data_IF_061495178333
#
_entry.id   IF_061495178333
#
_cell.length_a   1.000
_cell.length_b   1.000
_cell.length_c   1.000
_cell.angle_alpha   90.00
_cell.angle_beta   90.00
_cell.angle_gamma   90.00
#
_symmetry.space_group_name_H-M   'P 1'
#
loop_
_entity.id
_entity.type
_entity.pdbx_description
1 polymer ?
#
# COMPACT_ATOMS: atom_id res chain seq x y z
N UNK A 1 -74.21 4.26 -4.98
CA UNK A 1 -72.97 4.23 -4.90
C UNK A 1 -73.15 3.02 -4.24
N UNK A 2 -72.76 1.85 -4.91
CA UNK A 2 -72.15 0.58 -4.12
C UNK A 2 -70.52 0.39 -3.94
N UNK A 3 -69.88 0.11 -2.95
CA UNK A 3 -68.83 -0.05 -2.50
C UNK A 3 -68.16 -1.15 -3.46
N UNK A 4 -67.17 -0.60 -4.28
CA UNK A 4 -66.00 -1.93 -5.38
C UNK A 4 -65.46 -2.53 -4.06
N UNK A 5 -65.80 -3.71 -4.37
CA UNK A 5 -64.81 -4.74 -3.69
C UNK A 5 -63.67 -5.22 -4.48
N UNK A 6 -62.80 -4.73 -3.87
CA UNK A 6 -61.50 -4.81 -4.35
C UNK A 6 -61.00 -5.98 -4.17
N UNK A 7 -61.39 -7.13 -4.72
CA UNK A 7 -60.93 -7.98 -4.40
C UNK A 7 -59.15 -8.21 -4.16
N UNK A 8 -58.85 -8.38 -3.48
CA UNK A 8 -57.06 -8.58 -3.09
C UNK A 8 -56.92 -10.08 -3.84
N UNK A 9 -55.89 -9.92 -4.49
CA UNK A 9 -55.12 -11.13 -5.05
C UNK A 9 -55.01 -11.73 -4.17
N UNK A 10 -54.91 -12.86 -3.42
CA UNK A 10 -54.58 -13.23 -2.16
C UNK A 10 -53.05 -14.14 -2.76
N UNK A 11 -52.18 -13.17 -2.82
CA UNK A 11 -50.76 -14.34 -2.89
C UNK A 11 -50.47 -15.53 -2.34
N UNK A 12 -50.56 -16.47 -2.84
CA UNK A 12 -49.97 -17.70 -2.58
C UNK A 12 -48.47 -17.53 -1.69
N UNK A 13 -48.41 -18.02 -0.69
CA UNK A 13 -47.01 -17.50 -0.84
C UNK A 13 -46.04 -19.03 -1.68
N UNK A 14 -45.85 -18.83 -2.47
CA UNK A 14 -44.89 -19.90 -2.55
C UNK A 14 -43.41 -19.96 -1.85
N UNK A 15 -43.90 -20.22 -0.93
CA UNK A 15 -42.44 -20.66 -0.13
C UNK A 15 -41.32 -20.80 -0.09
N UNK A 16 -40.62 -20.91 -0.99
CA UNK A 16 -39.78 -21.47 -1.44
C UNK A 16 -38.44 -20.52 -1.25
N UNK A 17 -38.05 -21.11 -0.05
CA UNK A 17 -36.76 -20.36 0.48
C UNK A 17 -35.46 -20.11 -0.87
N UNK A 18 -34.79 -19.53 -1.09
CA UNK A 18 -33.43 -18.91 -2.29
C UNK A 18 -32.86 -19.73 -1.46
N UNK A 19 -31.77 -20.34 -2.70
CA UNK A 19 -30.60 -21.06 -2.89
C UNK A 19 -29.67 -20.50 -2.11
N UNK A 20 -28.70 -20.56 -1.53
CA UNK A 20 -27.24 -20.03 -1.25
C UNK A 20 -26.22 -19.48 -1.88
N UNK A 21 -26.80 -19.72 -3.54
CA UNK A 21 -26.32 -18.92 -4.23
C UNK A 21 -26.69 -17.58 -5.31
N UNK A 22 -28.16 -17.69 -4.56
CA UNK A 22 -29.07 -16.88 -5.11
C UNK A 22 -29.40 -15.57 -3.63
N UNK A 23 -28.92 -16.51 -2.70
CA UNK A 23 -29.24 -15.49 -1.33
C UNK A 23 -27.99 -14.28 -1.30
N UNK A 24 -26.94 -14.97 -1.75
CA UNK A 24 -25.46 -14.25 -2.61
C UNK A 24 -25.28 -13.32 -3.41
N UNK A 25 -26.70 -13.52 -4.28
CA UNK A 25 -26.87 -12.59 -5.38
C UNK A 25 -27.48 -11.33 -5.28
N UNK A 26 -27.99 -11.11 -3.57
CA UNK A 26 -28.94 -10.00 -3.30
C UNK A 26 -28.93 -9.57 -1.91
N UNK A 27 -29.44 -8.44 -1.53
CA UNK A 27 -29.07 -7.91 0.08
C UNK A 27 -30.50 -9.09 0.45
N UNK A 28 -29.91 -9.52 1.30
CA UNK A 28 -30.65 -9.90 2.69
C UNK A 28 -30.74 -9.61 4.63
N UNK A 29 -31.67 -9.82 4.78
CA UNK A 29 -32.30 -8.88 6.29
C UNK A 29 -31.14 -10.05 7.35
N UNK A 30 -30.09 -10.87 6.57
CA UNK A 30 -29.19 -11.83 7.40
C UNK A 30 -28.58 -10.56 7.85
N UNK A 31 -27.98 -9.13 7.63
CA UNK A 31 -27.27 -7.86 8.41
C UNK A 31 -27.92 -7.58 9.50
N UNK A 32 -27.48 -7.01 10.52
CA UNK A 32 -28.27 -6.29 11.32
C UNK A 32 -28.49 -5.03 11.29
N UNK A 33 -30.04 -4.62 10.76
CA UNK A 33 -30.60 -3.22 10.41
C UNK A 33 -30.04 -2.70 9.29
N UNK A 34 -30.77 -3.75 8.30
CA UNK A 34 -31.06 -2.87 7.00
C UNK A 34 -32.47 -2.53 6.64
N UNK A 35 -32.08 -1.54 6.15
CA UNK A 35 -33.27 -0.38 5.01
C UNK A 35 -33.76 -1.65 4.61
N UNK A 36 -35.44 -1.92 4.74
CA UNK A 36 -36.32 -2.47 4.27
C UNK A 36 -36.68 -2.04 2.28
N UNK A 37 -35.54 -0.96 2.04
CA UNK A 37 -35.53 -0.83 0.45
C UNK A 37 -34.63 -1.07 -0.07
N UNK A 38 -33.28 -1.53 0.55
CA UNK A 38 -32.23 -2.38 0.25
C UNK A 38 -32.38 -3.79 -0.13
N UNK A 39 -33.24 -4.40 0.71
CA UNK A 39 -33.70 -5.41 0.25
C UNK A 39 -33.98 -6.32 -1.08
N UNK A 40 -33.55 -7.04 -1.51
CA UNK A 40 -33.46 -7.70 -3.12
C UNK A 40 -32.67 -7.21 -4.39
N UNK A 41 -32.19 -6.12 -3.31
CA UNK A 41 -31.33 -5.25 -4.76
C UNK A 41 -29.44 -5.87 -4.90
N UNK A 42 -29.42 -6.03 -5.95
CA UNK A 42 -28.58 -7.14 -6.49
C UNK A 42 -27.10 -6.61 -5.89
N UNK A 43 -26.36 -7.27 -5.42
CA UNK A 43 -24.97 -7.78 -4.84
C UNK A 43 -23.68 -7.31 -6.07
N UNK A 44 -22.96 -6.71 -5.76
CA UNK A 44 -21.67 -6.70 -6.45
C UNK A 44 -20.74 -8.21 -6.65
N UNK A 45 -20.34 -8.52 -7.85
CA UNK A 45 -19.01 -10.13 -7.53
C UNK A 45 -18.24 -9.60 -6.63
N UNK A 46 -17.51 -10.79 -6.27
CA UNK A 46 -16.01 -10.03 -5.96
C UNK A 46 -15.36 -9.70 -7.04
N UNK A 47 -15.18 -10.53 -8.55
CA UNK A 47 -14.52 -10.50 -9.64
C UNK A 47 -14.73 -8.57 -9.76
N UNK A 48 -15.57 -8.42 -9.94
CA UNK A 48 -16.08 -6.95 -10.59
C UNK A 48 -15.84 -5.96 -9.38
N UNK A 49 -16.00 -6.57 -7.49
CA UNK A 49 -15.13 -5.71 -7.13
C UNK A 49 -13.70 -5.50 -7.05
N UNK A 50 -12.88 -6.85 -6.88
CA UNK A 50 -11.89 -7.26 -7.30
C UNK A 50 -11.09 -6.31 -9.07
N UNK A 51 -11.62 -6.14 -9.95
CA UNK A 51 -11.27 -5.25 -10.78
C UNK A 51 -11.59 -3.85 -10.87
N UNK A 52 -12.49 -3.29 -10.19
CA UNK A 52 -12.86 -2.26 -9.58
C UNK A 52 -11.36 -1.64 -8.31
N UNK A 53 -11.36 -2.18 -7.84
CA UNK A 53 -9.97 -2.09 -6.97
C UNK A 53 -8.69 -2.01 -7.45
N UNK A 54 -8.24 -3.33 -8.57
CA UNK A 54 -7.29 -2.93 -9.33
C UNK A 54 -7.07 -1.87 -10.22
N UNK A 55 -8.34 -1.06 -11.22
CA UNK A 55 -8.23 0.28 -11.36
C UNK A 55 -7.64 1.38 -10.86
N UNK A 56 -8.45 1.16 -9.48
CA UNK A 56 -8.37 2.20 -8.80
C UNK A 56 -7.19 2.34 -7.91
N UNK A 57 -6.27 1.33 -7.56
CA UNK A 57 -5.13 0.83 -7.45
C UNK A 57 -3.78 1.04 -8.26
N UNK A 58 -4.05 1.02 -9.68
CA UNK A 58 -3.75 1.77 -10.62
C UNK A 58 -3.36 3.47 -10.33
N UNK A 59 -4.44 3.87 -9.97
CA UNK A 59 -4.62 5.54 -9.81
C UNK A 59 -3.95 5.61 -8.71
N UNK A 60 -3.94 5.45 -7.64
CA UNK A 60 -3.40 5.39 -6.81
C UNK A 60 -1.70 5.45 -6.43
N UNK A 61 -0.94 4.35 -7.36
CA UNK A 61 0.10 3.71 -7.52
C UNK A 61 0.57 5.26 -8.47
N UNK A 62 0.14 6.08 -9.18
CA UNK A 62 0.55 6.91 -9.88
C UNK A 62 0.53 8.23 -9.10
N UNK A 63 -0.55 8.75 -8.26
CA UNK A 63 -1.13 9.54 -7.60
C UNK A 63 0.78 9.51 -6.43
N UNK A 64 0.85 7.98 -5.94
CA UNK A 64 2.53 7.96 -5.39
C UNK A 64 3.46 8.35 -5.73
N UNK A 65 3.32 7.97 -6.90
CA UNK A 65 5.21 8.73 -7.94
C UNK A 65 4.98 9.85 -8.22
N UNK A 66 3.46 10.82 -7.62
CA UNK A 66 3.70 12.35 -7.79
C UNK A 66 3.26 12.63 -9.48
N UNK A 67 2.62 11.46 -9.68
CA UNK A 67 3.04 11.46 -11.64
C UNK A 67 1.92 12.65 -11.73
N UNK A 68 2.32 13.38 -12.03
CA UNK A 68 1.19 14.69 -12.86
C UNK A 68 0.32 14.44 -13.62
N UNK A 69 0.81 13.27 -14.73
CA UNK A 69 0.07 12.95 -15.65
C UNK A 69 -1.24 12.15 -15.10
N UNK A 70 -1.21 11.81 -13.68
CA UNK A 70 -2.13 10.94 -12.78
C UNK A 70 -3.01 11.79 -11.59
N UNK A 71 -2.45 12.71 -11.62
CA UNK A 71 -2.51 14.07 -9.99
C UNK A 71 -3.09 15.14 -10.81
N UNK A 72 -3.28 15.62 -12.10
CA UNK A 72 -4.13 16.45 -12.55
C UNK A 72 -4.85 16.62 -12.75
N UNK A 73 -5.18 15.44 -13.59
CA UNK A 73 -6.95 14.64 -13.82
C UNK A 73 -7.23 14.23 -12.72
N UNK A 74 -7.44 13.82 -11.75
CA UNK A 74 -7.72 13.34 -10.69
C UNK A 74 -8.09 14.94 -9.67
N UNK A 75 -7.02 15.81 -9.39
CA UNK A 75 -7.71 16.62 -8.88
C UNK A 75 -8.62 17.52 -9.87
N UNK A 76 -8.42 17.63 -11.11
CA UNK A 76 -9.47 18.45 -12.20
C UNK A 76 -10.83 17.70 -11.63
N UNK A 77 -11.01 16.51 -11.87
CA UNK A 77 -12.06 15.98 -11.62
C UNK A 77 -12.73 16.44 -9.99
N UNK A 78 -12.01 15.71 -9.62
CA UNK A 78 -12.66 16.60 -7.52
C UNK A 78 -12.77 17.71 -7.57
N UNK A 79 -12.18 18.91 -8.14
CA UNK A 79 -12.69 20.32 -8.45
C UNK A 79 -13.85 20.68 -9.00
N UNK A 80 -14.27 19.47 -10.40
CA UNK A 80 -15.58 19.54 -10.84
C UNK A 80 -16.53 19.20 -10.11
N UNK A 81 -16.13 18.31 -9.26
CA UNK A 81 -17.52 17.51 -8.55
C UNK A 81 -17.92 18.92 -7.41
N UNK A 82 -16.68 19.37 -6.97
CA UNK A 82 -17.42 20.29 -5.81
C UNK A 82 -17.55 21.41 -6.09
N UNK A 83 -17.12 21.87 -7.46
CA UNK A 83 -17.92 23.40 -8.55
C UNK A 83 -19.68 22.79 -8.78
N UNK A 84 -19.66 21.69 -9.33
CA UNK A 84 -21.03 21.16 -9.60
C UNK A 84 -22.24 21.20 -7.91
N UNK A 85 -21.34 20.51 -7.37
CA UNK A 85 -21.89 20.65 -5.83
C UNK A 85 -22.19 21.84 -5.40
N UNK A 86 -21.76 22.92 -5.57
CA UNK A 86 -21.54 24.67 -5.17
C UNK A 86 -21.01 24.33 -3.90
N UNK A 87 -20.00 23.62 -3.89
CA UNK A 87 -18.77 23.47 -2.39
C UNK A 87 -17.70 24.78 -2.69
N UNK A 88 -17.49 26.22 -2.97
CA UNK A 88 -16.36 27.08 -3.63
C UNK A 88 -15.30 26.82 -2.28
N UNK A 89 -15.37 26.63 -1.14
CA UNK A 89 -14.51 26.46 -0.12
C UNK A 89 -13.56 25.18 -0.33
N UNK A 90 -13.78 24.52 -0.55
CA UNK A 90 -13.69 22.83 -0.74
C UNK A 90 -12.55 22.74 -2.22
N UNK A 91 -13.50 23.66 -3.07
CA UNK A 91 -12.63 23.92 -4.74
C UNK A 91 -11.44 24.97 -4.21
N UNK A 92 -11.57 26.22 -3.10
CA UNK A 92 -10.38 26.93 -3.11
C UNK A 92 -9.01 25.94 -2.28
N UNK A 93 -9.56 24.67 -1.55
CA UNK A 93 -8.90 24.09 -0.74
C UNK A 93 -8.24 23.02 -1.71
N UNK A 94 -8.78 22.86 -2.24
CA UNK A 94 -8.02 21.84 -3.83
C UNK A 94 -7.14 22.80 -4.87
N UNK A 95 -7.36 23.39 -4.95
CA UNK A 95 -6.76 24.81 -5.84
C UNK A 95 -5.33 25.12 -4.58
N UNK A 96 -5.61 25.33 -3.80
CA UNK A 96 -4.53 25.45 -3.14
C UNK A 96 -3.58 24.36 -2.34
N UNK A 97 -4.29 22.90 -2.40
CA UNK A 97 -3.01 21.75 -2.18
C UNK A 97 -2.84 21.26 -3.44
N UNK A 98 -3.18 21.49 -4.31
CA UNK A 98 -2.81 21.41 -5.80
C UNK A 98 -1.83 22.38 -6.31
N UNK A 99 -1.90 23.80 -5.55
CA UNK A 99 -0.65 24.76 -6.30
C UNK A 99 0.96 24.05 -5.18
N UNK A 100 0.49 24.14 -3.66
CA UNK A 100 1.65 23.68 -3.00
C UNK A 100 2.11 22.23 -3.77
N UNK A 101 1.35 21.56 -4.08
CA UNK A 101 1.73 19.97 -4.21
C UNK A 101 2.85 20.26 -5.60
N UNK A 102 2.28 21.36 -6.90
CA UNK A 102 2.98 21.27 -7.76
C UNK A 102 4.45 22.20 -7.43
N UNK A 103 4.58 23.56 -6.64
CA UNK A 103 5.42 24.14 -5.75
C UNK A 103 6.07 23.33 -5.10
N UNK A 104 5.77 22.37 -4.23
CA UNK A 104 6.88 21.42 -3.80
C UNK A 104 7.36 20.59 -4.90
N UNK A 105 6.93 20.39 -5.47
CA UNK A 105 7.66 19.55 -6.57
C UNK A 105 8.98 20.10 -7.36
N UNK A 106 9.16 21.58 -7.47
CA UNK A 106 10.00 22.52 -8.21
C UNK A 106 10.90 22.83 -6.86
N UNK A 107 10.08 23.23 -5.18
CA UNK A 107 11.06 24.01 -4.81
C UNK A 107 11.74 22.86 -3.37
N UNK A 108 10.89 21.51 -3.16
CA UNK A 108 11.45 21.03 -2.05
C UNK A 108 10.87 19.37 -2.55
N UNK A 109 11.53 19.21 -3.57
CA UNK A 109 10.85 17.54 -4.19
C UNK A 109 11.12 16.54 -3.37
N UNK A 110 11.74 16.19 -1.91
CA UNK A 110 11.68 15.37 -0.95
C UNK A 110 10.53 15.38 -0.07
N UNK A 111 9.54 16.13 -0.05
CA UNK A 111 8.46 16.41 0.38
C UNK A 111 7.39 15.44 -0.15
N UNK A 112 7.37 15.66 -1.39
CA UNK A 112 6.54 14.81 -2.16
C UNK A 112 6.70 12.92 -3.06
N UNK A 113 8.07 12.91 -2.99
CA UNK A 113 8.66 11.61 -3.87
C UNK A 113 9.13 11.35 -2.59
N UNK A 114 8.76 9.97 -2.16
CA UNK A 114 9.62 9.49 -1.59
C UNK A 114 10.95 9.71 -1.64
N UNK A 115 12.16 9.97 -0.48
CA UNK A 115 13.17 10.53 -1.26
C UNK A 115 13.95 8.97 -1.78
N UNK A 116 14.46 8.67 -2.99
CA UNK A 116 15.37 7.41 -3.16
C UNK A 116 16.17 7.73 -1.81
N UNK A 117 16.20 6.42 -1.06
CA UNK A 117 16.66 6.14 0.20
C UNK A 117 18.31 6.91 0.46
N UNK A 118 17.90 8.06 1.23
CA UNK A 118 18.62 9.29 1.59
C UNK A 118 20.40 8.71 0.93
N UNK A 119 20.88 8.89 -0.79
CA UNK A 119 22.03 8.95 -0.95
C UNK A 119 22.18 10.47 -0.80
N UNK A 120 22.96 10.17 0.73
CA UNK A 120 23.41 11.08 1.64
C UNK A 120 24.77 11.74 0.68
N UNK A 121 24.51 12.61 0.19
CA UNK A 121 25.87 13.23 -1.17
C UNK A 121 26.94 12.30 -1.54
N UNK A 122 26.24 11.24 -1.40
CA UNK A 122 27.36 10.10 -1.90
C UNK A 122 27.55 10.22 -3.69
N UNK A 123 28.79 10.97 -3.78
CA UNK A 123 28.87 11.03 -5.43
C UNK A 123 29.17 9.50 -5.99
N UNK A 124 27.94 9.97 -6.91
CA UNK A 124 27.82 8.70 -7.95
C UNK A 124 28.98 7.60 -8.06
N UNK A 125 28.78 6.53 -8.15
CA UNK A 125 30.13 5.78 -8.70
C UNK A 125 30.04 5.96 -10.33
N UNK A 126 31.27 6.72 -10.29
CA UNK A 126 32.10 6.92 -11.87
C UNK A 126 32.30 5.42 -12.31
N UNK A 127 32.10 5.09 -13.86
CA UNK A 127 31.85 4.35 -14.89
C UNK A 127 32.99 3.65 -14.49
N UNK A 128 34.14 4.27 -14.63
CA UNK A 128 35.33 4.03 -14.62
C UNK A 128 35.47 2.98 -12.93
N UNK A 129 35.06 3.81 -12.15
CA UNK A 129 34.92 3.10 -10.77
C UNK A 129 33.51 1.69 -10.57
N UNK A 130 32.64 1.48 -11.46
CA UNK A 130 31.51 0.57 -11.44
C UNK A 130 32.39 -0.71 -12.71
N UNK A 131 33.09 -0.22 -13.56
CA UNK A 131 33.99 -1.20 -14.19
C UNK A 131 34.32 -2.07 -13.12
N UNK A 132 35.83 -1.45 -12.93
CA UNK A 132 36.35 -2.16 -11.75
C UNK A 132 35.88 -2.82 -10.83
N UNK A 133 34.87 -2.24 -10.06
CA UNK A 133 34.28 -3.16 -9.29
C UNK A 133 33.54 -4.56 -9.55
N UNK A 134 33.07 -4.80 -10.64
CA UNK A 134 32.56 -5.67 -11.83
C UNK A 134 33.94 -6.43 -12.05
N UNK A 135 34.56 -5.87 -12.36
CA UNK A 135 35.63 -6.52 -12.79
C UNK A 135 36.52 -7.70 -11.94
N UNK A 136 36.58 -6.98 -10.23
CA UNK A 136 36.57 -7.58 -8.98
C UNK A 136 36.02 -8.46 -8.91
N UNK A 137 34.64 -8.27 -9.01
CA UNK A 137 33.38 -9.81 -8.90
C UNK A 137 33.51 -10.54 -9.35
N UNK A 138 33.92 -10.44 -10.85
CA UNK A 138 33.95 -11.80 -11.77
C UNK A 138 35.46 -12.23 -11.33
N UNK A 139 36.72 -11.71 -10.85
CA UNK A 139 37.86 -12.56 -10.04
C UNK A 139 37.72 -13.51 -8.87
N UNK A 140 36.79 -12.63 -7.80
CA UNK A 140 36.36 -13.45 -6.72
C UNK A 140 35.58 -14.16 -7.10
N UNK A 141 34.66 -14.59 -8.11
CA UNK A 141 33.66 -15.28 -8.59
C UNK A 141 34.27 -16.94 -9.12
N UNK A 142 35.40 -17.06 -9.37
CA UNK A 142 36.51 -17.94 -9.94
C UNK A 142 36.61 -18.93 -8.78
N UNK A 143 36.47 -19.84 -9.31
CA UNK A 143 36.64 -21.67 -8.35
C UNK A 143 38.07 -21.34 -7.72
N UNK A 144 39.19 -20.95 -8.47
CA UNK A 144 40.44 -20.73 -8.02
C UNK A 144 40.33 -19.40 -6.99
N UNK A 145 39.81 -18.81 -6.96
CA UNK A 145 39.97 -17.59 -5.96
C UNK A 145 39.71 -17.50 -4.49
N UNK A 146 40.45 -18.43 -3.67
CA UNK A 146 40.55 -18.32 -2.07
C UNK A 146 40.60 -17.06 -1.28
N UNK A 147 40.45 -17.58 -0.26
CA UNK A 147 40.92 -16.39 0.76
C UNK A 147 42.20 -15.15 0.40
N UNK A 148 43.25 -15.60 -0.32
CA UNK A 148 44.24 -14.45 -0.20
C UNK A 148 44.06 -13.74 -1.68
N UNK A 149 43.21 -14.59 -2.29
CA UNK A 149 42.34 -14.05 -4.29
C UNK A 149 41.97 -12.99 -3.31
N UNK A 150 40.34 -13.00 -2.94
CA UNK A 150 39.34 -12.08 -2.25
C UNK A 150 39.74 -10.97 -1.46
N UNK A 151 40.55 -11.56 -0.55
CA UNK A 151 41.56 -10.27 0.67
C UNK A 151 41.91 -9.11 -0.53
N UNK A 152 42.62 -10.00 -1.66
CA UNK A 152 43.34 -8.51 -2.68
C UNK A 152 42.40 -7.75 -3.23
N UNK A 153 41.35 -8.59 -3.69
CA UNK A 153 40.23 -7.77 -4.68
C UNK A 153 39.39 -6.38 -4.19
N UNK A 154 39.17 -6.92 -2.87
CA UNK A 154 38.43 -6.45 -1.75
C UNK A 154 39.45 -5.33 -1.40
N UNK A 155 40.51 -5.70 -1.20
CA UNK A 155 42.03 -4.16 -0.57
C UNK A 155 41.34 -3.42 -1.88
N UNK A 156 41.78 -3.95 -3.28
CA UNK A 156 41.48 -2.63 -4.17
C UNK A 156 40.39 -1.97 -4.33
N UNK A 157 39.52 -2.65 -4.53
CA UNK A 157 37.84 -2.30 -4.06
C UNK A 157 37.84 -1.12 -3.24
N UNK A 158 38.22 -1.44 -1.74
CA UNK A 158 38.10 -0.46 -0.93
C UNK A 158 39.09 1.01 -1.14
N UNK A 159 40.41 0.73 -1.74
CA UNK A 159 41.32 1.78 -1.93
C UNK A 159 40.56 2.80 -3.09
N UNK A 160 40.04 2.29 -3.83
CA UNK A 160 39.10 2.75 -4.89
C UNK A 160 37.98 3.81 -4.44
N UNK A 161 37.54 2.98 -3.78
CA UNK A 161 35.94 3.73 -3.41
C UNK A 161 36.56 5.02 -2.38
N UNK A 162 37.56 4.56 -1.44
CA UNK A 162 38.64 5.68 -0.20
C UNK A 162 38.68 6.78 -1.03
N UNK A 163 39.20 6.45 -2.61
CA UNK A 163 39.56 8.04 -3.84
C UNK A 163 38.52 8.53 -4.15
N UNK A 164 37.93 7.80 -4.66
CA UNK A 164 36.73 8.46 -4.69
C UNK A 164 35.39 9.57 -3.90
N UNK A 165 35.68 9.13 -2.71
CA UNK A 165 35.08 9.24 -1.16
C UNK A 165 33.88 9.03 -1.16
N UNK A 166 33.31 7.80 -1.46
CA UNK A 166 32.29 6.89 -1.35
C UNK A 166 32.14 6.77 0.13
N UNK A 167 30.50 7.22 0.86
CA UNK A 167 30.23 7.05 1.55
C UNK A 167 30.53 5.70 2.23
N UNK A 168 30.54 5.21 3.57
CA UNK A 168 30.84 3.75 4.26
C UNK A 168 29.43 2.99 4.29
N UNK A 169 28.77 3.52 4.10
CA UNK A 169 26.74 2.86 4.12
C UNK A 169 26.59 2.08 2.71
N UNK A 170 27.32 3.15 1.66
CA UNK A 170 27.52 2.33 0.34
C UNK A 170 28.84 1.62 0.03
N UNK A 171 30.22 1.85 0.66
CA UNK A 171 30.83 1.35 0.52
C UNK A 171 31.06 -0.63 1.43
N UNK A 172 29.71 -0.68 2.17
CA UNK A 172 29.55 -2.01 3.40
C UNK A 172 28.57 -2.58 2.09
N UNK A 173 27.65 -1.76 1.26
CA UNK A 173 26.27 -2.94 0.73
C UNK A 173 27.30 -3.52 -0.79
N UNK A 174 28.19 -2.62 -1.08
CA UNK A 174 28.96 -3.08 -2.24
C UNK A 174 30.15 -4.38 -2.24
N UNK A 175 30.76 -4.26 -0.61
CA UNK A 175 31.64 -4.95 -0.51
C UNK A 175 30.82 -6.53 0.43
N UNK A 176 29.56 -6.01 0.80
CA UNK A 176 28.83 -7.47 1.15
C UNK A 176 28.31 -7.78 -0.36
N UNK A 177 28.04 -7.62 -1.54
CA UNK A 177 27.32 -7.98 -2.65
C UNK A 177 28.99 -8.78 -3.68
N UNK A 178 29.71 -8.43 -3.08
CA UNK A 178 31.20 -8.85 -3.58
C UNK A 178 31.40 -10.11 -3.36
N UNK A 179 31.53 -9.94 -1.36
CA UNK A 179 31.31 -11.33 -0.71
C UNK A 179 30.47 -12.20 -1.10
N UNK A 180 29.21 -12.01 -1.06
CA UNK A 180 28.15 -12.76 -1.42
C UNK A 180 28.46 -13.59 -2.41
N UNK A 181 28.64 -13.19 -3.96
CA UNK A 181 29.52 -13.70 -5.44
C UNK A 181 30.67 -14.39 -5.34
N UNK A 182 31.19 -14.82 -3.64
CA UNK A 182 32.25 -15.60 -3.85
C UNK A 182 32.32 -16.76 -3.17
N UNK A 183 32.95 -17.82 -3.61
CA UNK A 183 33.57 -19.10 -3.03
C UNK A 183 33.67 -19.78 -1.45
N UNK A 184 33.72 -17.94 -0.68
CA UNK A 184 33.64 -18.58 0.92
C UNK A 184 32.47 -18.39 1.88
N UNK A 185 32.76 -19.44 2.80
CA UNK A 185 31.46 -19.61 3.47
C UNK A 185 31.28 -18.44 4.40
N UNK A 186 30.11 -18.31 4.77
CA UNK A 186 29.29 -17.10 5.50
C UNK A 186 29.82 -16.52 6.25
N UNK A 187 30.43 -17.46 7.52
CA UNK A 187 31.30 -17.35 8.69
C UNK A 187 32.60 -16.29 8.32
N UNK A 188 32.77 -16.90 6.66
CA UNK A 188 34.19 -15.92 6.44
C UNK A 188 34.18 -14.83 5.79
N UNK A 189 32.54 -15.00 5.30
CA UNK A 189 32.03 -13.71 4.84
C UNK A 189 32.38 -12.16 5.35
N UNK A 190 31.55 -12.67 6.90
CA UNK A 190 31.54 -11.88 7.56
C UNK A 190 32.83 -11.39 8.38
N UNK A 191 33.57 -12.45 8.86
CA UNK A 191 34.94 -12.01 9.45
C UNK A 191 36.01 -11.13 8.31
N UNK A 192 35.65 -11.22 6.87
CA UNK A 192 36.20 -10.29 5.72
C UNK A 192 35.92 -8.55 5.93
N UNK A 193 34.63 -9.10 5.97
CA UNK A 193 33.52 -7.39 5.74
C UNK A 193 34.15 -6.73 6.78
N UNK A 194 34.30 -7.40 8.03
CA UNK A 194 34.45 -6.48 9.20
C UNK A 194 36.11 -5.99 9.03
N UNK A 195 37.12 -6.99 8.83
CA UNK A 195 38.38 -6.65 8.33
C UNK A 195 38.77 -5.47 7.55
N UNK A 196 38.14 -5.81 6.73
CA UNK A 196 38.02 -4.37 5.43
C UNK A 196 37.22 -3.36 5.78
N UNK A 197 36.07 -3.37 6.44
CA UNK A 197 35.53 -1.90 7.18
C UNK A 197 36.08 -1.19 7.99
N UNK A 198 36.68 -1.67 9.06
CA UNK A 198 37.61 -0.92 9.79
C UNK A 198 38.52 -0.54 9.75
N UNK A 199 39.31 -0.63 8.28
CA UNK A 199 40.07 0.43 7.18
C UNK A 199 39.63 1.39 6.87
N UNK A 200 38.09 1.32 6.69
CA UNK A 200 37.14 2.59 5.82
C UNK A 200 36.82 3.78 6.89
N UNK A 201 37.30 5.38 6.66
CA UNK A 201 36.50 6.64 6.89
C UNK A 201 35.04 6.16 7.63
N UNK A 202 34.69 6.35 8.70
CA UNK A 202 33.53 6.64 8.99
C UNK A 202 32.88 8.26 8.86
N UNK A 203 31.72 8.26 8.28
CA UNK A 203 31.53 9.47 7.79
C UNK A 203 31.07 10.39 9.63
N UNK A 204 31.51 11.89 9.54
CA UNK A 204 31.03 12.91 10.28
C UNK A 204 29.80 12.32 11.16
N UNK A 205 28.94 12.19 11.23
CA UNK A 205 27.70 11.62 11.64
C UNK A 205 27.50 10.22 11.83
N UNK A 206 28.41 9.55 11.32
CA UNK A 206 27.98 8.31 12.04
C UNK A 206 29.15 8.37 13.05
N UNK A 207 30.14 9.00 12.75
CA UNK A 207 31.27 9.06 14.39
C UNK A 207 30.36 9.82 15.72
N UNK A 208 29.54 10.77 15.14
CA UNK A 208 28.96 11.34 16.46
C UNK A 208 27.49 10.74 16.57
N UNK A 209 26.95 9.80 15.68
CA UNK A 209 26.14 8.86 16.17
C UNK A 209 26.84 7.72 17.22
N UNK A 210 27.82 7.25 16.93
CA UNK A 210 28.74 6.47 17.86
C UNK A 210 28.82 6.78 19.07
N UNK A 211 29.51 7.82 19.20
CA UNK A 211 29.98 8.52 20.32
C UNK A 211 28.22 8.84 21.47
N UNK A 212 27.21 9.08 20.83
CA UNK A 212 26.31 9.46 21.36
C UNK A 212 25.72 7.91 22.12
N UNK A 213 25.99 6.76 20.95
CA UNK A 213 25.66 5.19 21.84
C UNK A 213 26.23 5.01 23.00
N UNK A 214 27.77 5.79 22.54
CA UNK A 214 28.55 4.98 23.71
C UNK A 214 28.56 5.78 25.13
N UNK A 215 28.15 6.10 24.58
CA UNK A 215 27.44 7.48 26.23
C UNK A 215 26.51 6.93 27.06
N UNK A 216 25.40 6.54 26.21
CA UNK A 216 24.14 5.82 26.43
C UNK A 216 23.99 4.16 27.16
N UNK A 217 24.85 3.52 27.15
CA UNK A 217 24.40 1.79 27.12
C UNK A 217 24.93 1.81 28.94
N UNK A 218 24.80 1.43 29.46
CA UNK A 218 25.04 0.50 30.97
C UNK A 218 25.48 -0.49 30.32
N UNK A 219 26.93 -1.19 30.90
CA UNK A 219 27.53 -2.49 30.47
C UNK A 219 26.38 -3.56 30.51
N UNK A 220 25.78 -4.08 30.18
CA UNK A 220 24.36 -4.90 29.92
C UNK A 220 24.88 -6.18 28.75
N UNK A 221 25.11 -7.50 28.53
CA UNK A 221 25.30 -8.55 28.15
C UNK A 221 23.85 -8.62 27.56
N UNK A 222 23.65 -8.13 26.36
CA UNK A 222 22.56 -8.36 25.96
C UNK A 222 22.15 -9.99 25.69
N UNK A 223 20.91 -10.69 26.38
CA UNK A 223 20.76 -12.02 26.92
C UNK A 223 20.29 -12.38 25.42
N UNK A 224 19.99 -11.91 24.64
CA UNK A 224 19.22 -12.28 23.15
C UNK A 224 19.87 -11.60 22.07
N UNK A 225 20.93 -12.34 21.55
CA UNK A 225 21.21 -11.97 19.56
C UNK A 225 20.23 -12.21 18.82
N UNK A 226 19.48 -12.04 18.26
CA UNK A 226 18.66 -12.48 17.19
C UNK A 226 19.58 -12.90 16.09
N UNK A 227 19.22 -14.11 15.21
CA UNK A 227 20.07 -15.11 14.19
C UNK A 227 20.26 -14.18 12.85
N UNK A 228 20.67 -13.58 12.55
CA UNK A 228 20.60 -13.15 11.02
C UNK A 228 19.93 -13.50 10.11
N UNK A 229 19.49 -15.01 10.07
CA UNK A 229 18.88 -15.67 9.03
C UNK A 229 17.31 -15.89 9.49
N UNK A 230 16.82 -14.86 10.73
CA UNK A 230 15.56 -14.85 10.59
C UNK A 230 14.94 -13.76 10.22
N UNK A 231 14.48 -13.44 8.83
CA UNK A 231 13.51 -12.53 7.85
C UNK A 231 12.45 -12.54 8.87
N UNK A 232 12.55 -11.72 10.16
CA UNK A 232 11.01 -11.31 10.67
C UNK A 232 10.10 -10.78 10.13
N UNK A 233 8.39 -11.49 10.04
CA UNK A 233 7.56 -10.94 9.67
C UNK A 233 7.08 -9.65 9.69
N UNK A 234 7.92 -8.99 11.19
CA UNK A 234 8.02 -7.97 11.34
C UNK A 234 9.09 -6.58 10.38
N UNK A 235 10.27 -7.47 10.02
CA UNK A 235 10.68 -6.75 9.25
C UNK A 235 9.67 -6.36 7.50
N UNK A 236 9.30 -7.68 7.63
CA UNK A 236 8.61 -7.55 6.28
C UNK A 236 7.45 -6.47 5.93
N UNK A 237 6.85 -6.90 7.24
CA UNK A 237 5.75 -5.45 7.67
C UNK A 237 6.38 -4.30 7.73
N UNK A 238 7.63 -3.94 8.25
CA UNK A 238 7.93 -2.61 8.18
C UNK A 238 8.76 -2.22 7.02
N UNK A 239 9.33 -3.43 5.97
CA UNK A 239 9.44 -2.97 4.41
C UNK A 239 8.37 -2.60 3.76
N UNK A 240 7.46 -3.06 3.85
CA UNK A 240 6.07 -3.36 3.07
C UNK A 240 5.24 -2.27 3.85
N UNK A 241 5.13 -1.34 4.85
CA UNK A 241 5.01 -0.04 5.96
C UNK A 241 5.73 0.68 5.34
N UNK A 242 6.97 0.94 4.97
CA UNK A 242 8.03 2.20 4.78
C UNK A 242 8.13 2.19 3.15
N UNK A 243 7.58 0.99 2.36
CA UNK A 243 7.45 1.20 0.97
C UNK A 243 5.79 1.71 0.25
N UNK A 244 5.19 2.10 1.40
CA UNK A 244 3.66 2.02 1.44
C UNK A 244 3.42 3.32 2.26
N UNK A 245 4.55 3.95 2.77
CA UNK A 245 4.13 5.10 3.84
C UNK A 245 3.78 6.18 2.93
N UNK A 246 4.01 6.89 1.83
CA UNK A 246 3.58 7.71 0.76
C UNK A 246 2.20 7.10 0.22
N UNK A 247 2.08 5.80 -0.31
CA UNK A 247 1.20 5.24 -0.96
C UNK A 247 -0.16 5.05 -0.52
N UNK A 248 0.41 4.62 0.83
CA UNK A 248 -0.95 4.76 1.61
C UNK A 248 -1.78 5.85 2.11
N UNK A 249 -0.66 7.24 2.29
CA UNK A 249 -1.41 8.42 2.71
C UNK A 249 -2.59 8.48 1.76
N UNK A 250 -1.68 8.38 0.04
CA UNK A 250 -2.63 8.75 -1.52
C UNK A 250 -3.80 7.95 -1.28
N UNK A 251 -3.90 6.43 -1.13
CA UNK A 251 -4.87 5.76 -0.83
C UNK A 251 -5.78 6.03 0.06
N UNK A 252 -5.94 6.02 1.13
CA UNK A 252 -6.65 7.08 1.99
C UNK A 252 -7.43 7.92 1.59
N UNK A 253 -6.79 8.96 1.13
CA UNK A 253 -7.37 10.41 0.42
C UNK A 253 -8.31 10.17 -0.55
N UNK A 254 -7.46 9.16 -1.76
CA UNK A 254 -8.19 8.50 -2.89
C UNK A 254 -9.52 8.02 -2.40
N UNK A 255 -9.38 7.37 -1.78
CA UNK A 255 -10.56 5.87 -1.30
C UNK A 255 -11.68 7.18 -0.65
N UNK A 256 -11.41 8.19 0.23
CA UNK A 256 -11.87 8.65 1.29
C UNK A 256 -12.73 9.82 0.71
N UNK A 257 -12.23 10.30 -0.10
CA UNK A 257 -12.67 12.31 -0.85
C UNK A 257 -13.63 11.61 -2.09
N UNK A 258 -12.89 9.91 -2.28
CA UNK A 258 -13.93 9.65 -3.91
C UNK A 258 -14.74 9.27 -3.26
N UNK A 259 -15.11 8.28 -2.79
CA UNK A 259 -16.23 7.32 -1.94
C UNK A 259 -17.32 8.43 -1.11
N UNK A 260 -16.69 9.51 -0.27
CA UNK A 260 -17.39 10.32 0.69
C UNK A 260 -18.08 11.70 -0.08
N UNK A 261 -17.53 11.86 -0.98
CA UNK A 261 -17.96 12.88 -2.29
C UNK A 261 -19.03 12.44 -3.47
N UNK A 262 -19.13 10.98 -3.83
CA UNK A 262 -19.92 11.02 -4.78
C UNK A 262 -20.62 9.82 -4.33
N UNK A 263 -20.61 9.52 -2.75
CA UNK A 263 -21.87 8.62 -2.27
C UNK A 263 -21.38 7.20 -2.42
N UNK A 264 -20.59 6.70 -2.71
CA UNK A 264 -19.94 5.50 -2.64
C UNK A 264 -19.24 5.04 -3.83
N UNK A 265 -18.89 5.61 -4.79
CA UNK A 265 -17.88 5.42 -6.38
C UNK A 265 -16.69 6.01 -5.94
N UNK A 266 -15.59 4.93 -6.20
CA UNK A 266 -14.13 5.67 -6.83
C UNK A 266 -14.55 5.26 -8.40
N UNK A 267 -13.47 5.94 -9.09
CA UNK A 267 -13.37 5.92 -10.52
C UNK A 267 -13.43 4.28 -11.19
N UNK A 268 -12.70 3.42 -10.21
CA UNK A 268 -12.71 2.01 -10.58
C UNK A 268 -14.63 1.59 -10.61
N UNK A 269 -14.84 2.06 -9.62
CA UNK A 269 -16.09 1.19 -9.27
C UNK A 269 -17.39 1.77 -9.97
N UNK A 270 -17.07 3.41 -10.46
CA UNK A 270 -18.22 4.08 -11.42
C UNK A 270 -17.94 3.29 -12.98
N UNK A 271 -16.95 3.00 -13.40
CA UNK A 271 -16.45 2.06 -14.29
C UNK A 271 -16.77 0.94 -14.51
N UNK A 272 -16.66 0.29 -13.84
CA UNK A 272 -17.61 -1.52 -12.86
C UNK A 272 -19.13 -1.32 -12.76
N UNK A 273 -19.57 -0.39 -12.96
CA UNK A 273 -21.08 0.17 -12.28
C UNK A 273 -21.54 -0.67 -11.08
N UNK A 274 -21.09 -0.26 -10.58
CA UNK A 274 -21.01 -0.85 -8.37
C UNK A 274 -20.75 0.40 -7.55
N UNK A 275 -21.30 0.61 -6.38
CA UNK A 275 -21.42 1.72 -5.32
C UNK A 275 -21.76 0.78 -4.23
N UNK A 276 -20.62 1.73 -3.35
CA UNK A 276 -20.79 1.31 -2.11
C UNK A 276 -21.90 2.21 -0.93
N UNK A 277 -23.12 1.04 -0.15
CA UNK A 277 -24.50 1.96 0.20
C UNK A 277 -24.37 1.34 1.60
N UNK A 278 -24.98 2.41 2.51
CA UNK A 278 -24.80 1.78 3.92
C UNK A 278 -26.31 1.16 4.08
N UNK A 279 -25.95 -0.07 5.11
CA UNK A 279 -27.18 -0.59 4.92
C UNK A 279 -28.23 0.37 6.06
N UNK A 280 -28.17 0.86 6.39
CA UNK A 280 -29.22 1.94 7.01
C UNK A 280 -30.13 3.16 6.13
N UNK A 281 -29.83 2.76 4.89
CA UNK A 281 -29.94 4.02 4.11
C UNK A 281 -29.26 5.50 3.70
N UNK A 282 -28.47 5.78 4.65
CA UNK A 282 -28.39 7.17 5.03
C UNK A 282 -27.26 7.30 4.06
N UNK A 283 -27.04 8.39 3.23
CA UNK A 283 -25.97 8.51 2.21
C UNK A 283 -24.25 8.52 3.25
N UNK A 284 -23.39 8.15 2.23
CA UNK A 284 -22.23 7.87 3.03
C UNK A 284 -21.77 9.27 3.35
N UNK A 285 -21.12 9.54 3.91
CA UNK A 285 -20.24 10.79 4.34
C UNK A 285 -18.82 10.54 4.99
N UNK A 286 -18.03 12.15 4.34
CA UNK A 286 -16.24 11.65 5.01
C UNK A 286 -15.92 10.93 6.01
N UNK A 287 -16.46 10.76 6.60
CA UNK A 287 -16.18 9.71 7.94
C UNK A 287 -16.26 8.73 8.01
N UNK A 288 -17.78 8.03 7.48
CA UNK A 288 -17.57 6.71 7.33
C UNK A 288 -16.94 6.31 6.22
N UNK A 289 -16.54 6.90 5.20
CA UNK A 289 -15.42 6.71 4.14
C UNK A 289 -14.47 6.72 4.47
N UNK A 290 -14.12 7.07 5.14
CA UNK A 290 -12.79 7.20 5.92
C UNK A 290 -12.50 5.89 7.00
N UNK A 291 -13.65 5.65 8.13
CA UNK A 291 -13.57 4.65 8.74
C UNK A 291 -13.88 3.25 8.65
N UNK A 292 -14.27 2.90 6.88
CA UNK A 292 -14.14 2.40 5.94
C UNK A 292 -12.89 1.95 5.95
N UNK A 293 -11.71 2.85 5.36
CA UNK A 293 -10.68 2.44 5.11
C UNK A 293 -9.79 1.99 6.89
N UNK A 294 -9.76 1.62 7.26
CA UNK A 294 -9.69 1.11 8.73
C UNK A 294 -9.71 0.11 8.97
N UNK A 295 -10.97 -0.55 8.20
CA UNK A 295 -11.21 -1.72 7.90
C UNK A 295 -10.11 -2.55 7.00
N UNK A 296 -9.40 -1.90 6.17
CA UNK A 296 -8.46 -2.43 5.38
C UNK A 296 -7.55 -3.21 6.15
N UNK A 297 -7.26 -1.93 7.31
CA UNK A 297 -5.81 -2.61 8.45
C UNK A 297 -6.11 -4.03 8.81
N UNK A 298 -7.66 -3.84 9.63
CA UNK A 298 -7.82 -5.05 10.00
C UNK A 298 -7.68 -7.02 8.93
N UNK A 299 -8.26 -6.40 7.91
CA UNK A 299 -8.32 -7.67 6.60
C UNK A 299 -6.58 -7.92 6.77
N UNK A 300 -5.76 -7.27 6.71
CA UNK A 300 -4.27 -7.35 6.80
C UNK A 300 -4.15 -8.26 8.16
N UNK A 301 -4.44 -7.49 9.13
CA UNK A 301 -4.02 -8.32 10.45
C UNK A 301 -5.11 -9.43 10.52
N UNK A 302 -5.63 -10.01 9.92
CA UNK A 302 -6.26 -11.00 10.31
C UNK A 302 -5.64 -11.94 8.73
N UNK A 303 -4.49 -11.88 8.31
CA UNK A 303 -3.90 -12.45 7.24
C UNK A 303 -4.53 -12.93 5.60
N UNK A 304 -5.47 -11.58 5.60
CA UNK A 304 -6.50 -11.66 4.40
C UNK A 304 -7.80 -12.24 4.51
N UNK A 305 -8.12 -13.58 5.64
CA UNK A 305 -9.25 -13.62 5.74
C UNK A 305 -10.03 -13.21 5.72
N UNK A 306 -10.27 -11.53 6.80
CA UNK A 306 -10.90 -11.17 6.47
C UNK A 306 -11.81 -10.26 5.09
N UNK A 307 -11.02 -10.04 4.22
CA UNK A 307 -10.72 -9.79 2.84
C UNK A 307 -12.13 -10.97 1.92
N UNK A 308 -11.53 -12.19 2.31
CA UNK A 308 -11.84 -13.67 1.77
C UNK A 308 -13.62 -13.77 2.05
N UNK A 309 -13.64 -13.23 3.36
CA UNK A 309 -15.08 -13.44 3.58
C UNK A 309 -16.09 -13.36 2.67
N UNK A 310 -15.49 -12.53 1.76
CA UNK A 310 -16.91 -11.77 0.69
C UNK A 310 -17.27 -13.21 -0.41
N UNK A 311 -16.59 -14.20 -0.45
CA UNK A 311 -16.58 -15.51 -1.26
C UNK A 311 -17.79 -16.72 -0.30
N UNK A 312 -18.12 -16.37 1.28
CA UNK A 312 -18.88 -17.49 1.81
C UNK A 312 -20.26 -16.40 2.44
N UNK A 313 -19.78 -15.21 2.43
CA UNK A 313 -20.51 -14.12 3.56
C UNK A 313 -22.37 -13.90 2.72
N UNK A 314 -23.38 -14.24 3.49
CA UNK A 314 -24.27 -14.22 2.95
C UNK A 314 -24.93 -12.47 2.03
N UNK A 315 -24.17 -11.55 2.33
CA UNK A 315 -24.21 -10.79 1.67
C UNK A 315 -22.91 -9.72 0.58
N UNK A 316 -21.89 -10.83 1.14
CA UNK A 316 -20.49 -11.02 0.12
C UNK A 316 -19.93 -9.51 0.70
N UNK A 317 -19.88 -9.58 2.25
CA UNK A 317 -19.29 -8.10 3.06
C UNK A 317 -18.11 -8.93 3.44
N UNK A 318 -17.04 -8.31 3.14
CA UNK A 318 -15.94 -7.85 3.63
C UNK A 318 -15.15 -7.37 4.93
N UNK A 319 -14.51 -7.56 5.67
CA UNK A 319 -14.19 -7.01 6.95
C UNK A 319 -14.65 -5.86 7.06
N UNK A 320 -14.25 -4.64 6.41
CA UNK A 320 -14.43 -3.35 6.22
C UNK A 320 -15.60 -2.93 5.87
N UNK A 321 -16.21 -3.72 5.02
CA UNK A 321 -17.67 -3.65 4.62
C UNK A 321 -18.60 -3.61 5.81
N UNK A 322 -18.13 -4.89 6.58
CA UNK A 322 -19.59 -5.27 8.05
C UNK A 322 -18.83 -4.50 9.23
N UNK A 323 -17.47 -3.91 9.18
CA UNK A 323 -17.07 -2.67 10.23
C UNK A 323 -17.31 -1.61 10.31
N UNK A 324 -18.13 -1.26 8.94
CA UNK A 324 -18.27 -0.11 8.34
C UNK A 324 -20.31 0.34 8.43
N UNK A 325 -20.88 -0.93 8.56
CA UNK A 325 -22.13 -1.44 7.96
C UNK A 325 -22.68 -0.62 6.84
N UNK A 326 -21.61 -1.29 5.47
CA UNK A 326 -21.64 -0.92 4.12
C UNK A 326 -22.31 -2.43 3.64
N UNK A 327 -22.51 -1.98 2.14
CA UNK A 327 -22.57 -3.38 1.50
C UNK A 327 -22.19 -2.77 -0.02
N UNK A 328 -21.61 -3.36 -1.14
CA UNK A 328 -21.84 -2.90 -2.36
C UNK A 328 -22.53 -3.41 -3.42
N UNK A 329 -23.17 -3.08 -3.97
CA UNK A 329 -24.59 -2.87 -4.62
C UNK A 329 -24.07 -3.09 -5.91
N UNK A 330 -24.74 -3.64 -7.55
CA UNK A 330 -24.81 -3.72 -8.25
C UNK A 330 -25.53 -2.89 -9.17
N UNK A 331 -25.48 -1.73 -9.54
CA UNK A 331 -26.08 -0.55 -10.58
C UNK A 331 -26.63 -1.40 -11.77
N UNK A 332 -27.85 -0.48 -12.04
CA UNK A 332 -28.33 -0.86 -13.69
C UNK A 332 -28.95 -2.59 -13.34
N UNK A 333 -29.32 -2.87 -12.80
CA UNK A 333 -30.19 -4.19 -12.12
C UNK A 333 -31.19 -4.01 -11.62
N UNK A 334 -32.40 -4.69 -11.77
CA UNK A 334 -33.71 -4.73 -10.90
C UNK A 334 -33.35 -5.12 -9.97
N UNK A 335 -34.52 -4.67 -8.94
CA UNK A 335 -34.39 -5.55 -7.71
C UNK A 335 -35.23 -7.09 -7.77
N UNK A 336 -34.98 -8.39 -7.13
CA UNK A 336 -35.22 -9.17 -7.34
C UNK A 336 -35.86 -9.49 -5.62
N UNK A 337 -37.15 -10.41 -6.22
CA UNK A 337 -37.99 -11.09 -5.11
C UNK A 337 -36.99 -11.71 -4.01
N UNK A 338 -37.35 -11.70 -2.54
CA UNK A 338 -36.97 -12.58 -1.72
C UNK A 338 -36.94 -13.73 -1.48
N UNK A 339 -37.96 -14.53 -2.25
CA UNK A 339 -38.68 -15.96 -2.45
C UNK A 339 -39.21 -15.80 -4.31
N UNK A 340 -39.30 -17.43 -4.52
CA UNK A 340 -39.88 -17.95 -5.62
C UNK A 340 -40.97 -17.75 -5.82
#
# INVERSE_FOLDING_TARGET
>A
MLPIEITTPQAEPTGVALTAKETRAIITPYAFHVDPELLGVPLASPIRRGVAMAIDGLIVLGLAKASLLVMVPVLAYLVWLRLKAQKYVQVLLLLLAGFVAVGSAEYAPEILFEAPETTSSSKELDVETSVQIGLAAVAMAKESCHDGCVAKELKSVRRMMQKQQIDRAMATDVMTGLLEGSQLSEERQAQMLDEVLKHYPMSEAQVAAVDGVKQQLPNTEAWYVPDPETKSIMEWVNGVLQDLGIGFGWAVFYFTAFVGWTNGQTIGKKLCQIQIVRLDGVPLDLWQAFSRQGGYGAGFATGLLGFLQIFWDPNRQAIQDKGSGTVVIRLNKPKQPLHH
#
